data_IF_249040967598
#
_entry.id   IF_249040967598
#
_cell.length_a   1.000
_cell.length_b   1.000
_cell.length_c   1.000
_cell.angle_alpha   90.00
_cell.angle_beta   90.00
_cell.angle_gamma   90.00
#
_symmetry.space_group_name_H-M   'P 1'
#
loop_
_entity.id
_entity.type
_entity.pdbx_description
1 polymer ?
#
# COMPACT_ATOMS: atom_id res chain seq x y z
N UNK A 1 -15.06 -26.19 -43.65
CA UNK A 1 -14.05 -25.07 -42.77
C UNK A 1 -13.79 -23.30 -43.21
N UNK A 2 -15.54 -23.11 -42.18
CA UNK A 2 -15.43 -21.55 -42.13
C UNK A 2 -15.65 -21.23 -40.70
N UNK A 3 -15.37 -22.12 -39.80
CA UNK A 3 -15.66 -22.17 -38.22
C UNK A 3 -14.44 -21.69 -37.08
N UNK A 4 -13.09 -22.46 -38.20
CA UNK A 4 -11.79 -22.47 -37.67
C UNK A 4 -11.61 -20.91 -37.16
N UNK A 5 -11.97 -19.76 -37.96
CA UNK A 5 -11.29 -18.59 -37.63
C UNK A 5 -12.21 -17.83 -36.09
N UNK A 6 -13.26 -18.04 -36.14
CA UNK A 6 -14.30 -17.97 -35.47
C UNK A 6 -13.90 -18.37 -33.70
N UNK A 7 -13.98 -19.89 -34.03
CA UNK A 7 -13.40 -20.46 -32.79
C UNK A 7 -11.76 -20.05 -31.89
N UNK A 8 -11.34 -19.71 -33.00
CA UNK A 8 -10.32 -18.88 -32.86
C UNK A 8 -9.79 -17.52 -31.76
N UNK A 9 -10.96 -16.88 -32.96
CA UNK A 9 -11.47 -15.43 -31.86
C UNK A 9 -11.81 -15.65 -30.60
N UNK A 10 -12.54 -16.43 -30.45
CA UNK A 10 -13.96 -16.67 -29.32
C UNK A 10 -12.79 -17.35 -28.58
N UNK A 11 -11.50 -17.98 -28.46
CA UNK A 11 -10.88 -18.51 -27.91
C UNK A 11 -9.75 -17.51 -27.42
N UNK A 12 -9.02 -16.80 -28.44
CA UNK A 12 -8.39 -15.75 -27.52
C UNK A 12 -9.36 -14.48 -26.81
N UNK A 13 -10.57 -14.40 -27.27
CA UNK A 13 -11.58 -13.37 -26.36
C UNK A 13 -11.50 -13.96 -24.58
N UNK A 14 -11.56 -15.38 -24.64
CA UNK A 14 -11.52 -16.37 -23.65
C UNK A 14 -10.22 -15.71 -22.61
N UNK A 15 -9.27 -16.05 -23.09
CA UNK A 15 -8.09 -16.03 -22.58
C UNK A 15 -7.63 -14.56 -21.87
N UNK A 16 -8.30 -13.60 -22.85
CA UNK A 16 -7.98 -12.21 -22.11
C UNK A 16 -8.59 -11.92 -21.31
N UNK A 17 -10.28 -12.35 -21.46
CA UNK A 17 -11.02 -12.06 -20.09
C UNK A 17 -10.48 -12.63 -18.70
N UNK A 18 -9.85 -13.75 -19.29
CA UNK A 18 -9.02 -14.52 -17.77
C UNK A 18 -8.14 -14.11 -17.22
N UNK A 19 -7.56 -13.27 -18.26
CA UNK A 19 -6.44 -12.53 -17.97
C UNK A 19 -5.69 -11.45 -17.10
N UNK A 20 -7.50 -10.89 -17.80
CA UNK A 20 -7.65 -9.89 -16.70
C UNK A 20 -8.06 -9.89 -15.67
N UNK A 21 -9.37 -10.91 -15.76
CA UNK A 21 -9.79 -10.99 -14.29
C UNK A 21 -8.35 -11.57 -13.29
N UNK A 22 -7.76 -12.24 -13.82
CA UNK A 22 -6.41 -12.73 -12.70
C UNK A 22 -5.95 -11.18 -12.27
N UNK A 23 -5.26 -10.16 -13.01
CA UNK A 23 -4.54 -9.26 -13.05
C UNK A 23 -5.60 -8.33 -12.39
N UNK A 24 -6.82 -8.16 -12.11
CA UNK A 24 -7.45 -7.33 -11.28
C UNK A 24 -7.76 -8.39 -9.95
N UNK A 25 -7.77 -9.20 -9.63
CA UNK A 25 -7.71 -9.75 -8.60
C UNK A 25 -6.57 -9.91 -7.79
N UNK A 26 -5.30 -10.10 -8.18
CA UNK A 26 -4.08 -9.70 -7.54
C UNK A 26 -3.88 -8.30 -7.25
N UNK A 27 -4.06 -7.51 -8.04
CA UNK A 27 -4.10 -6.14 -8.19
C UNK A 27 -5.08 -5.89 -6.43
N UNK A 28 -6.56 -6.49 -6.28
CA UNK A 28 -6.98 -6.11 -4.92
C UNK A 28 -6.80 -6.78 -4.39
N UNK A 29 -6.19 -8.11 -4.04
CA UNK A 29 -5.70 -8.62 -3.02
C UNK A 29 -4.39 -7.20 -2.23
N UNK A 30 -3.25 -7.62 -2.96
CA UNK A 30 -2.36 -6.54 -2.97
C UNK A 30 -3.42 -5.24 -2.15
N UNK A 31 -3.59 -4.87 -2.77
CA UNK A 31 -4.24 -3.33 -2.57
C UNK A 31 -5.18 -3.73 -0.87
N UNK A 32 -5.62 -4.30 -0.80
CA UNK A 32 -6.52 -4.53 0.37
C UNK A 32 -5.24 -5.58 1.74
N UNK A 33 -4.17 -6.15 1.07
CA UNK A 33 -3.17 -6.87 2.40
C UNK A 33 -2.24 -5.04 2.91
N UNK A 34 -1.93 -4.25 1.58
CA UNK A 34 -1.14 -3.24 2.00
C UNK A 34 -2.00 -2.10 2.81
N UNK A 35 -3.19 -1.77 3.14
CA UNK A 35 -3.92 -1.23 3.67
C UNK A 35 -4.00 -1.78 5.27
N UNK A 36 -4.85 -3.35 5.11
CA UNK A 36 -4.41 -3.89 6.38
C UNK A 36 -3.54 -4.03 7.31
N UNK A 37 -2.40 -4.42 6.61
CA UNK A 37 -0.68 -4.46 7.37
C UNK A 37 -0.62 -2.73 8.10
N UNK A 38 -0.87 -1.36 6.73
CA UNK A 38 0.05 -1.03 7.06
C UNK A 38 -0.88 0.62 7.92
N UNK A 39 -2.15 0.28 7.73
CA UNK A 39 -3.14 1.53 8.47
C UNK A 39 -3.27 1.23 9.97
N UNK A 40 -3.62 -0.05 10.56
CA UNK A 40 -3.96 -0.31 12.10
C UNK A 40 -2.77 0.71 13.05
N UNK A 41 -1.53 0.07 12.82
CA UNK A 41 -0.28 0.50 13.44
C UNK A 41 0.12 2.57 12.85
N UNK A 42 0.04 2.49 11.80
CA UNK A 42 0.21 3.92 11.36
C UNK A 42 -1.03 4.99 12.38
N UNK A 43 -2.41 4.57 12.58
CA UNK A 43 -3.09 5.12 14.02
C UNK A 43 -2.37 4.76 14.97
N UNK A 44 -2.33 3.56 15.31
CA UNK A 44 -1.75 3.74 16.80
C UNK A 44 -0.45 4.66 16.23
N UNK A 45 0.54 5.02 15.88
CA UNK A 45 1.74 5.30 16.27
C UNK A 45 1.24 7.14 15.83
N UNK A 46 0.01 7.47 15.28
CA UNK A 46 -0.43 8.73 15.73
C UNK A 46 -0.89 9.14 16.96
N UNK A 47 -1.71 7.97 17.50
CA UNK A 47 -1.92 8.42 18.94
C UNK A 47 -0.83 7.96 19.81
N UNK A 48 -0.23 7.42 19.88
CA UNK A 48 1.22 7.46 20.93
C UNK A 48 1.54 8.38 21.04
N UNK A 49 2.28 9.38 19.83
CA UNK A 49 2.86 10.36 19.43
C UNK A 49 1.62 11.52 19.82
N UNK A 50 0.74 12.00 19.63
CA UNK A 50 -0.47 13.13 20.37
C UNK A 50 -0.46 12.85 21.37
N UNK A 51 -0.48 11.50 22.54
CA UNK A 51 -0.21 11.00 24.03
C UNK A 51 1.08 11.66 24.36
N UNK A 52 1.82 11.40 23.89
CA UNK A 52 3.30 11.59 24.45
C UNK A 52 3.32 13.16 23.94
N UNK A 53 3.43 13.64 23.30
CA UNK A 53 2.70 15.29 23.22
C UNK A 53 1.94 15.73 24.60
N UNK A 54 0.96 15.78 24.31
CA UNK A 54 0.26 16.19 25.63
C UNK A 54 0.80 15.58 26.54
N UNK A 55 1.01 14.37 27.35
CA UNK A 55 2.35 14.15 28.63
C UNK A 55 3.50 15.30 28.62
N UNK A 56 4.25 16.06 27.44
CA UNK A 56 4.66 17.06 27.52
C UNK A 56 4.43 18.27 28.32
N UNK A 57 3.25 18.47 28.02
CA UNK A 57 2.85 20.26 28.21
C UNK A 57 2.23 20.03 29.21
N UNK A 58 1.98 18.78 30.34
CA UNK A 58 2.57 19.47 31.50
C UNK A 58 3.00 19.17 32.85
N UNK A 59 4.88 19.71 31.80
CA UNK A 59 5.63 19.55 32.93
C UNK A 59 5.81 20.42 34.20
N UNK A 60 5.64 21.26 35.01
CA UNK A 60 6.75 22.35 35.65
C UNK A 60 8.01 22.45 36.09
N UNK A 61 8.44 23.01 35.54
CA UNK A 61 10.37 23.24 35.97
C UNK A 61 11.15 22.43 36.50
N UNK A 62 11.85 21.79 35.95
CA UNK A 62 13.26 20.56 37.15
C UNK A 62 13.77 19.71 36.29
N UNK A 63 15.16 19.22 36.25
CA UNK A 63 16.21 18.29 36.01
C UNK A 63 15.13 17.35 35.52
N UNK A 64 14.37 16.58 36.27
CA UNK A 64 13.38 15.23 36.25
C UNK A 64 12.80 15.16 35.16
N UNK A 65 12.22 16.96 34.82
CA UNK A 65 11.36 17.56 33.40
C UNK A 65 12.05 17.08 32.13
N UNK A 66 13.67 17.95 32.27
CA UNK A 66 14.32 17.52 31.05
C UNK A 66 14.45 16.21 30.81
N UNK A 67 14.89 15.22 31.87
CA UNK A 67 15.29 13.29 31.37
C UNK A 67 13.81 13.07 30.31
N UNK A 68 12.35 13.63 31.42
CA UNK A 68 11.07 12.56 30.51
C UNK A 68 10.75 13.33 29.42
N UNK A 69 11.44 14.48 29.55
CA UNK A 69 10.82 15.44 28.16
C UNK A 69 12.08 14.80 26.77
N UNK A 70 12.83 14.29 27.02
CA UNK A 70 14.12 13.84 26.20
C UNK A 70 13.42 12.25 26.08
N UNK A 71 12.80 11.78 26.76
CA UNK A 71 12.06 10.36 26.34
C UNK A 71 11.14 10.55 25.59
N UNK A 72 10.32 11.57 26.31
CA UNK A 72 8.91 11.82 25.16
C UNK A 72 9.70 12.45 23.57
N UNK A 73 10.60 12.81 23.42
CA UNK A 73 11.25 12.98 21.90
C UNK A 73 11.89 11.61 21.26
N UNK A 74 12.72 10.90 22.41
CA UNK A 74 13.18 9.93 22.06
C UNK A 74 11.78 8.84 21.32
N UNK A 75 10.64 8.73 22.30
CA UNK A 75 9.47 7.90 21.79
C UNK A 75 8.98 8.45 20.49
N UNK A 76 8.94 9.62 20.12
CA UNK A 76 7.83 10.34 19.10
C UNK A 76 9.09 10.19 18.44
N UNK A 77 10.79 10.33 17.91
CA UNK A 77 11.49 9.52 17.09
C UNK A 77 11.43 8.56 16.86
N UNK A 78 11.79 7.19 17.55
CA UNK A 78 11.15 6.12 17.12
C UNK A 78 10.08 5.93 16.24
N UNK A 79 8.89 6.50 17.08
CA UNK A 79 7.43 6.11 16.00
C UNK A 79 7.99 6.60 14.82
N UNK A 80 8.51 7.55 14.67
CA UNK A 80 8.18 8.65 13.52
C UNK A 80 9.11 7.29 12.46
N UNK A 81 10.24 6.85 12.71
CA UNK A 81 11.16 5.94 12.26
C UNK A 81 10.22 5.04 11.63
N UNK A 82 9.18 4.10 12.28
CA UNK A 82 8.25 3.41 12.16
C UNK A 82 7.48 3.66 10.91
N UNK A 83 7.01 4.86 10.92
CA UNK A 83 6.21 5.37 10.42
C UNK A 83 6.72 5.35 8.81
N UNK A 84 7.71 6.04 8.75
CA UNK A 84 8.83 5.96 7.30
C UNK A 84 8.71 4.91 7.03
N UNK A 85 9.47 3.44 7.52
CA UNK A 85 9.61 2.44 7.30
C UNK A 85 8.23 1.75 6.37
N UNK A 86 7.40 2.30 7.10
CA UNK A 86 5.57 2.02 6.73
C UNK A 86 5.26 2.72 5.07
N UNK A 87 5.73 3.97 5.52
CA UNK A 87 5.64 4.80 4.00
C UNK A 87 6.26 4.20 2.81
N UNK A 88 7.35 3.59 3.30
CA UNK A 88 8.14 3.40 1.80
C UNK A 88 7.35 1.49 1.52
N UNK A 89 6.77 0.75 2.34
CA UNK A 89 6.09 -0.43 1.94
C UNK A 89 5.52 -0.32 1.40
N UNK A 90 4.22 0.78 1.88
CA UNK A 90 3.37 1.35 0.80
C UNK A 90 3.67 1.83 -0.39
N UNK A 91 4.64 2.51 -0.40
CA UNK A 91 5.70 3.13 -2.29
C UNK A 91 5.39 2.24 -2.83
N UNK A 92 6.68 0.90 -2.03
CA UNK A 92 6.71 -0.47 -2.91
C UNK A 92 5.46 -0.95 -3.68
N UNK A 93 4.60 -1.31 -2.78
CA UNK A 93 3.26 -1.69 -3.21
C UNK A 93 2.46 -1.24 -4.27
N UNK A 94 2.61 0.26 -4.58
CA UNK A 94 1.97 1.23 -5.30
C UNK A 94 2.69 1.08 -7.04
N UNK A 95 3.92 1.03 -6.68
CA UNK A 95 5.42 0.62 -7.49
C UNK A 95 4.80 -1.12 -8.56
N UNK A 96 4.26 -1.90 -7.81
CA UNK A 96 3.81 -3.71 -8.10
C UNK A 96 2.25 -3.25 -8.86
N UNK A 97 1.42 -2.66 -7.94
CA UNK A 97 -0.13 -2.09 -8.39
C UNK A 97 0.35 -1.41 -9.87
N UNK A 98 1.03 -0.48 -10.05
CA UNK A 98 1.28 0.14 -11.56
C UNK A 98 2.04 -0.79 -12.75
N UNK A 99 2.43 -1.53 -12.39
CA UNK A 99 3.53 -2.61 -12.82
C UNK A 99 2.87 -4.04 -13.45
N UNK A 100 1.11 -4.19 -12.41
CA UNK A 100 0.05 -4.65 -12.28
C UNK A 100 -1.14 -3.98 -13.78
N UNK A 101 -0.90 -2.67 -13.70
CA UNK A 101 -1.79 -1.93 -14.54
C UNK A 101 -1.45 -1.57 -15.59
N UNK A 102 0.16 -1.63 -15.95
CA UNK A 102 0.44 -1.84 -17.33
C UNK A 102 0.11 -2.69 -17.64
N UNK A 103 0.38 -4.12 -17.44
CA UNK A 103 0.62 -5.37 -17.92
C UNK A 103 -1.14 -5.10 -18.69
N UNK A 104 -1.80 -5.19 -17.97
CA UNK A 104 -3.07 -5.45 -17.99
C UNK A 104 -3.78 -3.93 -19.53
N UNK A 105 -3.25 -3.57 -19.80
CA UNK A 105 -3.62 -2.05 -20.44
C UNK A 105 -2.68 -2.67 -21.59
N UNK A 106 -1.58 -3.07 -21.61
CA UNK A 106 -0.65 -3.87 -22.57
C UNK A 106 -1.60 -4.99 -23.46
N UNK A 107 -2.55 -5.84 -22.84
CA UNK A 107 -2.91 -7.01 -23.28
C UNK A 107 -4.17 -6.04 -24.13
N UNK A 108 -4.71 -5.30 -23.06
CA UNK A 108 -5.63 -4.77 -24.20
C UNK A 108 -5.53 -4.44 -25.37
N UNK A 109 -4.25 -3.26 -25.28
CA UNK A 109 -3.91 -2.54 -26.50
C UNK A 109 -3.41 -3.56 -27.47
N UNK A 110 -3.17 -4.69 -27.35
CA UNK A 110 -2.42 -5.83 -27.88
C UNK A 110 -3.99 -6.42 -29.27
N UNK A 111 -4.91 -7.05 -28.50
CA UNK A 111 -6.21 -7.31 -28.82
C UNK A 111 -6.59 -6.09 -29.95
N UNK A 112 -6.79 -4.68 -29.54
CA UNK A 112 -7.70 -3.94 -30.26
C UNK A 112 -6.83 -3.64 -31.71
N UNK A 113 -5.35 -3.50 -31.82
CA UNK A 113 -4.99 -3.92 -32.72
C UNK A 113 -5.10 -5.24 -33.55
N UNK A 114 -5.46 -5.80 -33.30
CA UNK A 114 -6.00 -7.19 -34.43
C UNK A 114 -7.15 -7.38 -34.93
#
# INVERSE_FOLDING_TARGET
MKHEPQIQKIAQGWELINLQFKTQAEAIVDIYTTLSESLPPAIQSIQTINHAMKESNKFETGENERQRKELIYATINETISLLNNRLYLLANHQQKLKTLMDKQRFIVERYERK
#
